data_IF_277561320251
#
_entry.id   IF_277561320251
#
_cell.length_a   1.000
_cell.length_b   1.000
_cell.length_c   1.000
_cell.angle_alpha   90.00
_cell.angle_beta   90.00
_cell.angle_gamma   90.00
#
_symmetry.space_group_name_H-M   'P 1'
#
loop_
_entity.id
_entity.type
_entity.pdbx_description
1 polymer ?
#
# COMPACT_ATOMS: atom_id res chain seq x y z
N UNK A 1 16.41 -12.68 18.28
CA UNK A 1 15.54 -12.11 17.15
C UNK A 1 15.23 -10.58 17.50
N UNK A 2 15.16 -9.94 16.48
CA UNK A 2 14.72 -8.20 16.42
C UNK A 2 13.18 -8.82 16.21
N UNK A 3 12.67 -8.40 16.79
CA UNK A 3 11.23 -7.66 17.24
C UNK A 3 11.01 -7.08 16.09
N UNK A 4 10.20 -7.56 14.60
CA UNK A 4 10.20 -6.67 13.62
C UNK A 4 9.63 -5.28 14.40
N UNK A 5 9.55 -4.32 14.39
CA UNK A 5 8.87 -3.08 15.08
C UNK A 5 7.62 -3.15 14.19
N UNK A 6 6.10 -2.63 14.73
CA UNK A 6 5.36 -2.43 14.17
C UNK A 6 5.05 -0.95 13.35
N UNK A 7 5.40 -1.69 12.10
CA UNK A 7 4.95 -0.32 11.42
C UNK A 7 3.84 0.51 11.95
N UNK A 8 4.77 1.95 12.17
CA UNK A 8 3.62 2.67 12.64
C UNK A 8 2.57 3.34 11.98
N UNK A 9 2.89 3.52 10.63
CA UNK A 9 1.70 3.91 9.52
C UNK A 9 1.00 2.68 8.90
N UNK A 10 0.80 1.68 9.63
CA UNK A 10 0.15 0.87 9.41
C UNK A 10 -1.76 1.11 10.06
N UNK A 11 -1.28 2.35 10.85
CA UNK A 11 -2.66 2.18 11.63
C UNK A 11 -2.85 3.86 11.55
N UNK A 12 -2.22 4.37 10.57
CA UNK A 12 -2.41 5.93 10.73
C UNK A 12 -2.94 6.15 9.48
N UNK A 13 -4.32 6.41 9.30
CA UNK A 13 -5.15 6.41 7.94
C UNK A 13 -4.79 7.53 7.04
N UNK A 14 -4.19 8.57 7.69
CA UNK A 14 -3.94 9.54 6.46
C UNK A 14 -2.86 9.49 6.02
N UNK A 15 -1.85 8.67 6.95
CA UNK A 15 -0.49 8.36 5.94
C UNK A 15 -0.64 7.98 4.64
N UNK A 16 0.09 8.31 3.86
CA UNK A 16 0.17 8.31 2.19
C UNK A 16 0.91 6.56 2.06
N UNK A 17 1.05 5.80 2.44
CA UNK A 17 1.59 4.46 2.64
C UNK A 17 0.24 3.27 3.15
N UNK A 18 -0.24 3.95 4.16
CA UNK A 18 -1.85 3.65 4.52
C UNK A 18 -2.54 3.63 3.88
N UNK A 19 -2.90 4.68 3.03
CA UNK A 19 -4.16 5.29 2.28
C UNK A 19 -3.69 4.12 1.00
N UNK A 20 -2.67 3.89 0.25
CA UNK A 20 -2.32 3.16 -0.72
C UNK A 20 -1.74 1.30 -0.61
N UNK A 21 -2.06 1.17 0.68
CA UNK A 21 -2.86 -0.10 1.26
C UNK A 21 -3.93 -0.19 1.40
N UNK A 22 -4.54 0.61 1.87
CA UNK A 22 -6.09 1.03 1.64
C UNK A 22 -6.39 0.31 0.59
N UNK A 23 -6.42 1.27 -0.50
CA UNK A 23 -6.72 1.10 -1.51
C UNK A 23 -6.75 -0.17 -2.59
N UNK A 24 -5.02 -0.72 -2.29
CA UNK A 24 -4.76 -2.07 -2.60
C UNK A 24 -5.93 -3.39 -1.88
N UNK A 25 -6.41 -3.01 -0.81
CA UNK A 25 -6.93 -3.99 -0.35
C UNK A 25 -8.49 -3.70 -0.88
N UNK A 26 -9.34 -2.60 -1.23
CA UNK A 26 -10.08 -2.19 -1.55
C UNK A 26 -10.54 -2.75 -3.40
N UNK A 27 -9.29 -2.43 -3.92
CA UNK A 27 -8.89 -3.37 -5.32
C UNK A 27 -9.03 -4.78 -5.35
N UNK A 28 -8.58 -5.26 -4.41
CA UNK A 28 -8.14 -6.82 -4.57
C UNK A 28 -9.47 -7.35 -3.98
N UNK A 29 -10.46 -6.77 -3.55
CA UNK A 29 -11.79 -7.48 -2.77
C UNK A 29 -12.19 -6.97 -3.99
N UNK A 30 -12.90 -6.15 -5.19
CA UNK A 30 -13.37 -5.54 -6.15
C UNK A 30 -12.99 -6.63 -7.05
N UNK A 31 -12.00 -6.90 -7.88
CA UNK A 31 -11.68 -7.12 -8.64
C UNK A 31 -11.04 -8.45 -8.80
N UNK A 32 -10.51 -8.86 -7.82
CA UNK A 32 -9.35 -9.88 -7.27
C UNK A 32 -8.04 -10.30 -7.64
N UNK A 33 -7.24 -8.89 -8.31
CA UNK A 33 -6.16 -8.73 -8.98
C UNK A 33 -5.77 -6.95 -8.84
N UNK A 34 -4.70 -6.59 -8.18
CA UNK A 34 -4.86 -5.16 -8.17
C UNK A 34 -3.60 -4.78 -9.21
N UNK A 35 -4.03 -4.37 -10.63
CA UNK A 35 -2.97 -4.05 -11.68
C UNK A 35 -2.72 -2.28 -11.20
N UNK A 36 -1.53 -2.53 -11.00
CA UNK A 36 -0.84 -1.04 -10.89
C UNK A 36 -1.12 0.66 -11.75
N UNK A 37 -1.80 0.41 -13.06
CA UNK A 37 -2.39 1.28 -13.01
C UNK A 37 -3.71 1.67 -12.34
N UNK A 38 -4.55 0.44 -12.02
CA UNK A 38 -6.25 1.13 -11.38
C UNK A 38 -5.35 1.19 -9.83
N UNK A 39 -4.26 0.81 -9.48
CA UNK A 39 -3.94 1.51 -8.09
C UNK A 39 -3.70 2.79 -8.01
N UNK A 40 -2.92 3.18 -9.19
CA UNK A 40 -2.67 4.53 -9.23
C UNK A 40 -3.66 5.37 -9.55
N UNK A 41 -4.79 4.80 -10.63
CA UNK A 41 -5.96 5.91 -10.73
C UNK A 41 -6.63 6.05 -9.67
N UNK A 42 -6.65 5.02 -8.75
CA UNK A 42 -7.73 5.38 -7.06
C UNK A 42 -6.98 6.11 -6.47
N UNK A 43 -5.59 6.26 -6.69
CA UNK A 43 -5.17 6.67 -5.33
C UNK A 43 -4.78 7.97 -5.67
N UNK A 44 -5.34 8.63 -7.12
CA UNK A 44 -4.85 10.28 -7.55
C UNK A 44 -6.23 10.43 -7.94
N UNK A 45 -7.45 9.86 -7.35
CA UNK A 45 -8.79 10.46 -7.47
C UNK A 45 -9.28 11.06 -6.25
N UNK A 46 -9.25 12.26 -6.14
CA UNK A 46 -9.44 12.81 -4.96
C UNK A 46 -11.03 12.94 -4.81
N UNK A 47 -12.03 13.34 -6.15
CA UNK A 47 -13.47 13.83 -5.73
C UNK A 47 -14.10 12.24 -5.63
N UNK A 48 -13.54 10.53 -5.83
CA UNK A 48 -14.36 9.89 -6.08
C UNK A 48 -13.42 9.30 -4.72
N UNK A 49 -12.37 9.12 -4.54
CA UNK A 49 -11.36 8.21 -4.25
C UNK A 49 -10.67 8.53 -2.70
N UNK A 50 -11.43 10.00 -2.01
CA UNK A 50 -11.21 11.10 -1.16
C UNK A 50 -10.32 10.36 -0.18
N UNK A 51 -10.85 9.19 0.72
CA UNK A 51 -10.26 8.35 1.70
C UNK A 51 -8.62 7.80 1.18
N UNK A 52 -8.65 7.55 -0.17
CA UNK A 52 -7.14 6.69 -0.01
C UNK A 52 -6.33 7.86 -0.94
N UNK A 53 -6.88 8.98 -1.39
CA UNK A 53 -5.87 9.79 -2.14
C UNK A 53 -4.50 10.26 -1.86
N UNK A 54 -3.90 10.23 -2.69
CA UNK A 54 -1.89 10.53 -2.52
C UNK A 54 -1.63 11.41 -3.40
N UNK A 55 -1.57 12.92 -3.29
CA UNK A 55 -1.27 13.69 -3.92
C UNK A 55 0.11 13.30 -5.13
N UNK A 56 0.89 12.46 -4.26
CA UNK A 56 2.49 11.67 -5.19
C UNK A 56 2.39 10.34 -4.73
N UNK A 57 1.53 10.01 -5.60
CA UNK A 57 1.34 8.35 -5.47
C UNK A 57 2.53 7.99 -6.31
N UNK A 58 3.27 8.54 -7.01
CA UNK A 58 4.63 8.06 -7.42
C UNK A 58 5.62 7.80 -6.66
N UNK A 59 5.65 8.65 -6.34
CA UNK A 59 6.90 9.20 -5.16
C UNK A 59 6.98 8.08 -3.94
N UNK A 60 5.64 8.34 -3.54
CA UNK A 60 4.80 7.47 -2.31
C UNK A 60 5.29 5.66 -2.50
N UNK A 61 4.80 5.59 -3.61
CA UNK A 61 4.60 3.80 -3.95
C UNK A 61 6.12 3.62 -4.25
N UNK A 62 7.30 4.21 -4.86
CA UNK A 62 8.49 4.21 -4.73
C UNK A 62 9.25 3.93 -3.64
N UNK A 63 9.04 4.67 -2.35
CA UNK A 63 9.45 4.30 -1.38
C UNK A 63 9.19 3.43 -0.74
N UNK A 64 8.14 2.98 -0.71
CA UNK A 64 7.16 1.34 -0.59
C UNK A 64 7.61 0.42 -1.62
N UNK A 65 8.51 0.71 -2.43
CA UNK A 65 9.52 -0.84 -3.25
C UNK A 65 10.77 -0.92 -2.73
N UNK A 66 11.25 -0.13 -2.53
CA UNK A 66 12.71 0.06 -1.43
C UNK A 66 13.10 -0.52 -0.58
N UNK A 67 14.08 -1.31 -0.30
CA UNK A 67 14.12 -1.90 1.35
C UNK A 67 15.18 -1.06 2.07
N UNK A 68 15.37 0.05 2.08
CA UNK A 68 16.35 0.77 2.34
C UNK A 68 16.71 1.57 3.53
N UNK A 69 17.73 1.88 4.53
CA UNK A 69 18.04 2.25 6.08
C UNK A 69 16.51 3.04 6.64
N UNK A 70 16.53 4.17 5.65
CA UNK A 70 15.53 5.19 6.08
C UNK A 70 13.80 5.06 5.48
N UNK A 71 14.05 3.89 4.60
CA UNK A 71 12.31 3.28 3.91
C UNK A 71 11.47 2.72 5.19
N UNK A 72 10.07 3.18 5.39
CA UNK A 72 9.29 2.09 5.99
C UNK A 72 9.27 0.88 5.86
N UNK A 73 9.82 0.10 4.99
CA UNK A 73 9.98 -1.00 4.94
C UNK A 73 9.44 -1.19 3.53
N UNK A 74 10.36 -2.28 2.74
CA UNK A 74 9.21 -2.48 1.20
C UNK A 74 7.83 -3.35 2.05
N UNK A 75 7.03 -2.60 0.62
CA UNK A 75 5.94 -3.31 0.83
C UNK A 75 5.52 -4.25 -0.16
N UNK A 76 6.11 -3.34 -1.23
CA UNK A 76 5.27 -3.80 -3.07
C UNK A 76 6.54 -4.40 -3.68
N UNK A 77 6.17 -5.32 -4.44
CA UNK A 77 7.02 -5.50 -5.73
C UNK A 77 5.66 -5.33 -7.12
N UNK A 78 6.59 -5.07 -8.14
CA UNK A 78 5.64 -4.92 -9.43
C UNK A 78 6.28 -6.37 -10.30
N UNK A 79 5.19 -6.99 -10.87
CA UNK A 79 5.48 -7.73 -12.02
C UNK A 79 5.17 -7.51 -13.23
N UNK A 80 6.12 -7.57 -14.21
CA UNK A 80 6.06 -6.81 -15.60
C UNK A 80 5.33 -5.60 -15.75
N UNK A 81 5.88 -4.95 -14.80
CA UNK A 81 4.82 -3.73 -14.42
C UNK A 81 2.99 -3.50 -14.42
N UNK A 82 2.77 -4.54 -14.61
CA UNK A 82 1.34 -4.80 -14.41
C UNK A 82 1.08 -4.65 -13.40
N UNK A 83 1.17 -6.06 -12.36
CA UNK A 83 0.15 -6.58 -10.99
C UNK A 83 1.36 -6.41 -9.71
N UNK A 84 0.74 -5.53 -8.73
CA UNK A 84 1.26 -5.77 -7.57
C UNK A 84 1.20 -6.71 -6.71
N UNK A 85 2.56 -7.10 -6.44
CA UNK A 85 2.71 -8.05 -5.56
C UNK A 85 3.25 -7.76 -4.18
N UNK A 86 3.42 -8.67 -2.64
CA UNK A 86 3.42 -7.85 -1.64
C UNK A 86 3.75 -8.93 -0.63
N UNK A 87 4.81 -10.38 -1.27
CA UNK A 87 4.96 -11.46 -0.64
C UNK A 87 6.37 -11.05 0.61
N UNK A 88 6.69 -10.38 0.33
CA UNK A 88 7.82 -9.87 1.74
C UNK A 88 7.03 -9.48 2.88
N UNK A 89 5.99 -8.82 2.70
CA UNK A 89 5.32 -7.94 3.51
C UNK A 89 4.45 -8.72 3.87
N UNK A 90 3.54 -9.29 3.32
CA UNK A 90 2.24 -10.03 3.26
C UNK A 90 1.84 -10.57 4.80
N UNK A 91 2.72 -11.34 5.42
CA UNK A 91 2.12 -12.11 7.11
C UNK A 91 2.21 -10.48 7.90
N UNK A 92 3.27 -9.75 7.42
CA UNK A 92 2.44 -8.73 8.70
C UNK A 92 1.85 -7.37 8.16
N UNK A 93 1.28 -7.21 7.31
CA UNK A 93 0.29 -6.34 6.24
C UNK A 93 -1.27 -7.06 6.76
N UNK A 94 -1.30 -8.56 6.56
CA UNK A 94 -2.29 -8.67 7.17
C UNK A 94 -2.69 -9.34 8.80
N UNK A 95 -1.88 -9.55 9.21
CA UNK A 95 -1.63 -8.48 11.32
C UNK A 95 -2.29 -7.46 11.39
N UNK A 96 -2.48 -6.41 10.43
CA UNK A 96 -3.02 -5.16 10.05
C UNK A 96 -3.91 -4.73 9.19
N UNK A 97 -4.82 -6.19 8.78
CA UNK A 97 -5.33 -5.95 7.40
C UNK A 97 -7.36 -5.20 8.07
N UNK A 98 -7.12 -5.14 9.22
CA UNK A 98 -8.76 -4.87 9.83
C UNK A 98 -8.15 -2.98 10.00
N UNK A 99 -7.02 -2.47 10.18
CA UNK A 99 -6.78 -0.82 10.14
C UNK A 99 -7.40 -0.36 8.35
N UNK A 100 -7.16 -1.34 7.45
CA UNK A 100 -6.99 -0.74 6.19
C UNK A 100 -8.19 -1.13 6.00
N UNK A 101 -9.17 -2.12 6.28
CA UNK A 101 -10.43 -2.21 5.84
C UNK A 101 -11.67 -1.66 6.31
N UNK A 102 -11.16 -0.77 7.45
CA UNK A 102 -12.38 -0.43 8.08
C UNK A 102 -12.49 0.94 7.06
#
# INVERSE_FOLDING_TARGET
MRRKEKPKWAVKPDQYNHKIVRSYFQIEREIGSVPLEILKRRCSDEVNHRSTYVRDFRGNFNSMKMDNHNSHGKVFEVNNGMDIIWDYAKDRLMEYKEYFCR
#
